data_IF_129086531453
#
_entry.id   IF_129086531453
#
_cell.length_a   1.000
_cell.length_b   1.000
_cell.length_c   1.000
_cell.angle_alpha   90.00
_cell.angle_beta   90.00
_cell.angle_gamma   90.00
#
_symmetry.space_group_name_H-M   'P 1'
#
loop_
_entity.id
_entity.type
_entity.pdbx_description
1 polymer ?
#
# COMPACT_ATOMS: atom_id res chain seq x y z
N UNK A 1 19.36 39.97 28.73
CA UNK A 1 18.68 39.35 27.66
C UNK A 1 19.34 38.77 26.90
N UNK A 2 20.41 38.91 25.97
CA UNK A 2 21.40 37.78 25.75
C UNK A 2 20.96 36.25 26.02
N UNK A 3 21.17 35.99 27.41
CA UNK A 3 21.48 34.80 27.50
C UNK A 3 20.02 34.04 28.00
N UNK A 4 18.75 35.17 27.85
CA UNK A 4 17.30 34.41 27.64
C UNK A 4 16.81 33.80 26.47
N UNK A 5 17.41 34.76 25.35
CA UNK A 5 17.32 34.52 24.19
C UNK A 5 17.56 33.33 23.66
N UNK A 6 18.92 33.09 24.23
CA UNK A 6 19.87 32.13 24.01
C UNK A 6 18.85 30.46 24.19
N UNK A 7 18.65 30.64 25.19
CA UNK A 7 17.47 29.78 26.50
C UNK A 7 17.06 29.35 25.17
N UNK A 8 15.80 30.39 25.24
CA UNK A 8 14.38 30.18 24.10
C UNK A 8 15.20 29.06 22.78
N UNK A 9 16.21 29.94 22.43
CA UNK A 9 16.94 28.83 20.91
C UNK A 9 16.97 27.86 21.13
N UNK A 10 17.65 27.41 21.85
CA UNK A 10 18.28 26.10 22.69
C UNK A 10 16.83 25.06 22.48
N UNK A 11 15.72 26.06 23.28
CA UNK A 11 14.67 24.68 23.54
C UNK A 11 14.11 24.48 22.46
N UNK A 12 13.78 25.44 21.39
CA UNK A 12 12.94 25.51 20.32
C UNK A 12 13.80 24.66 19.64
N UNK A 13 15.49 24.17 19.40
CA UNK A 13 15.89 23.37 18.73
C UNK A 13 15.97 22.10 19.16
N UNK A 14 15.66 21.98 20.26
CA UNK A 14 15.43 20.46 20.97
C UNK A 14 14.17 20.33 20.73
N UNK A 15 13.24 20.77 20.78
CA UNK A 15 11.73 20.23 20.37
C UNK A 15 11.53 20.17 18.85
N UNK A 16 11.97 20.80 18.15
CA UNK A 16 12.27 20.41 16.68
C UNK A 16 12.99 19.41 15.99
N UNK A 17 14.21 19.02 16.90
CA UNK A 17 15.48 18.03 17.05
C UNK A 17 14.56 16.58 17.27
N UNK A 18 13.56 16.55 18.49
CA UNK A 18 12.75 15.80 18.86
C UNK A 18 11.80 15.18 17.69
N UNK A 19 11.22 16.44 17.36
CA UNK A 19 10.14 15.97 16.08
C UNK A 19 10.84 15.38 14.84
N UNK A 20 11.86 15.66 14.32
CA UNK A 20 12.63 15.45 13.26
C UNK A 20 12.90 14.01 13.41
N UNK A 21 13.80 13.71 14.84
CA UNK A 21 14.00 12.39 15.03
C UNK A 21 12.51 11.63 14.61
N UNK A 22 11.42 11.55 15.51
CA UNK A 22 9.76 10.77 15.25
C UNK A 22 9.90 10.96 13.36
N UNK A 23 10.12 11.54 12.94
CA UNK A 23 9.49 11.36 11.44
C UNK A 23 10.63 10.19 10.83
N UNK A 24 11.84 10.78 11.27
CA UNK A 24 12.91 9.46 10.20
C UNK A 24 12.60 8.12 10.95
N UNK A 25 12.48 8.36 12.13
CA UNK A 25 12.42 7.00 12.88
C UNK A 25 10.99 6.26 12.08
N UNK A 26 9.75 6.52 11.97
CA UNK A 26 9.10 6.63 11.14
C UNK A 26 9.02 5.77 9.65
N UNK A 27 9.87 6.90 9.02
CA UNK A 27 10.37 6.46 7.56
C UNK A 27 11.14 5.42 7.60
N UNK A 28 11.82 5.34 8.31
CA UNK A 28 12.75 3.85 8.48
C UNK A 28 12.01 2.69 8.85
N UNK A 29 10.96 3.37 9.97
CA UNK A 29 10.03 1.82 10.28
C UNK A 29 9.18 1.07 8.69
N UNK A 30 8.55 2.57 8.12
CA UNK A 30 7.91 2.04 6.82
C UNK A 30 8.62 0.83 5.94
N UNK A 31 9.76 1.15 5.83
CA UNK A 31 10.83 -0.02 5.11
C UNK A 31 11.02 -1.56 5.10
N UNK A 32 9.92 -1.41 6.61
CA UNK A 32 9.30 -3.11 7.02
C UNK A 32 8.30 -3.27 5.94
N UNK A 33 7.90 -2.66 6.05
CA UNK A 33 6.29 -3.27 5.08
C UNK A 33 6.65 -3.29 3.95
N UNK A 34 6.69 -4.59 3.12
CA UNK A 34 6.77 -5.20 1.91
C UNK A 34 5.69 -5.60 1.16
N UNK A 35 5.01 -4.33 0.23
CA UNK A 35 4.24 -4.88 -0.73
C UNK A 35 4.62 -5.70 -2.00
N UNK A 36 3.87 -6.81 -2.29
CA UNK A 36 4.67 -7.11 -3.70
C UNK A 36 3.32 -8.22 -3.87
N UNK A 37 3.48 -8.58 -5.45
CA UNK A 37 2.34 -9.16 -6.27
C UNK A 37 2.72 -10.46 -5.97
N UNK A 38 2.35 -11.16 -5.92
CA UNK A 38 2.70 -12.99 -5.15
C UNK A 38 2.29 -13.84 -6.61
N UNK A 39 1.09 -13.53 -7.28
CA UNK A 39 1.10 -13.77 -8.79
C UNK A 39 0.05 -13.28 -9.24
N UNK A 40 -0.45 -13.50 -10.71
CA UNK A 40 -1.41 -13.00 -11.57
C UNK A 40 -1.98 -14.29 -12.00
N UNK A 41 -3.09 -14.49 -11.80
CA UNK A 41 -4.15 -15.70 -11.99
C UNK A 41 -4.87 -15.16 -13.04
N UNK A 42 -4.83 -15.57 -14.21
CA UNK A 42 -6.06 -15.09 -15.14
C UNK A 42 -6.89 -16.78 -15.59
N UNK A 43 -8.50 -16.39 -15.75
CA UNK A 43 -9.55 -16.89 -15.84
C UNK A 43 -9.18 -18.05 -17.25
N UNK A 44 -9.30 -19.34 -17.20
CA UNK A 44 -9.34 -19.41 -18.56
C UNK A 44 -10.59 -19.06 -19.66
N UNK A 45 -10.00 -18.74 -20.87
CA UNK A 45 -10.81 -17.84 -21.69
C UNK A 45 -11.98 -19.00 -22.59
N UNK A 46 -13.27 -18.15 -21.93
CA UNK A 46 -14.49 -19.39 -22.83
C UNK A 46 -14.73 -18.31 -23.82
N UNK A 47 -15.51 -18.77 -25.05
CA UNK A 47 -15.81 -17.95 -25.85
C UNK A 47 -16.92 -17.07 -25.79
N UNK A 48 -18.10 -17.25 -24.53
CA UNK A 48 -18.60 -16.44 -24.37
C UNK A 48 -17.77 -14.97 -23.71
N UNK A 49 -16.56 -15.11 -23.29
CA UNK A 49 -15.53 -14.08 -22.93
C UNK A 49 -14.94 -13.15 -23.69
N UNK A 50 -15.30 -13.51 -25.18
CA UNK A 50 -15.01 -12.60 -26.47
C UNK A 50 -16.43 -11.38 -26.62
N UNK A 51 -16.99 -11.30 -25.93
CA UNK A 51 -18.04 -10.38 -25.96
C UNK A 51 -18.40 -9.85 -24.13
N UNK A 52 -17.72 -10.56 -23.59
CA UNK A 52 -17.89 -9.79 -21.87
C UNK A 52 -17.11 -9.55 -20.89
N UNK A 53 -17.18 -9.10 -19.70
CA UNK A 53 -16.00 -8.45 -18.80
C UNK A 53 -15.14 -9.74 -18.64
N UNK A 54 -13.57 -9.90 -19.12
CA UNK A 54 -12.86 -11.14 -17.85
C UNK A 54 -12.00 -10.78 -16.87
N UNK A 55 -12.87 -12.27 -15.49
CA UNK A 55 -12.50 -11.52 -14.60
C UNK A 55 -11.43 -12.23 -14.01
N UNK A 56 -10.27 -11.25 -13.64
CA UNK A 56 -9.07 -11.85 -13.43
C UNK A 56 -8.72 -11.33 -11.93
N UNK A 57 -7.68 -12.31 -10.78
CA UNK A 57 -7.03 -12.52 -9.88
C UNK A 57 -5.86 -11.97 -9.27
N UNK A 58 -5.46 -11.38 -8.67
CA UNK A 58 -4.11 -10.74 -8.66
C UNK A 58 -3.73 -10.93 -6.73
N UNK A 59 -3.22 -11.84 -6.85
CA UNK A 59 -3.00 -12.15 -5.03
C UNK A 59 -1.83 -10.77 -4.66
N UNK A 60 -1.89 -10.37 -3.96
CA UNK A 60 -0.93 -9.55 -3.43
C UNK A 60 0.10 -9.84 -1.91
N UNK A 61 0.86 -10.15 -2.08
CA UNK A 61 1.58 -10.26 -0.69
C UNK A 61 2.05 -9.38 0.47
N UNK A 62 1.71 -8.54 1.54
CA UNK A 62 2.24 -7.81 2.26
C UNK A 62 2.70 -8.37 3.57
N UNK A 63 3.73 -8.05 3.42
CA UNK A 63 5.22 -8.73 4.93
C UNK A 63 4.79 -7.76 5.66
N UNK A 64 5.11 -7.97 7.59
CA UNK A 64 5.37 -6.51 8.03
C UNK A 64 6.37 -7.16 8.81
N UNK A 65 7.84 -6.52 8.39
CA UNK A 65 9.06 -7.16 8.75
C UNK A 65 9.32 -6.10 10.40
N UNK A 66 8.34 -5.65 11.03
CA UNK A 66 8.37 -4.49 11.92
C UNK A 66 7.68 -4.87 13.10
N UNK A 67 8.73 -4.79 14.27
CA UNK A 67 7.70 -5.00 15.87
C UNK A 67 6.32 -4.51 16.18
N UNK A 68 5.87 -3.62 14.99
CA UNK A 68 4.71 -3.01 15.59
C UNK A 68 3.68 -3.24 14.35
N UNK A 69 2.43 -3.28 15.08
CA UNK A 69 1.64 -3.79 14.16
C UNK A 69 1.13 -2.72 13.34
N UNK A 70 0.74 -3.24 11.76
CA UNK A 70 0.29 -1.97 10.68
C UNK A 70 -0.97 -2.17 10.59
N UNK A 71 -2.03 -0.85 10.57
CA UNK A 71 -3.16 -0.85 9.63
C UNK A 71 -3.30 -0.71 8.31
N UNK A 72 -3.38 -1.10 7.39
CA UNK A 72 -4.08 -1.16 6.03
C UNK A 72 -5.12 -1.01 6.10
N UNK A 73 -5.81 0.68 5.78
CA UNK A 73 -6.54 0.80 5.42
C UNK A 73 -7.58 0.88 4.14
N UNK A 74 -6.88 1.00 2.67
CA UNK A 74 -7.27 0.43 1.71
C UNK A 74 -5.86 0.73 0.74
N UNK A 75 -6.47 -0.87 0.02
CA UNK A 75 -5.56 -1.28 -0.94
C UNK A 75 -5.95 -1.10 -2.52
N UNK A 76 -5.51 -0.13 -3.49
CA UNK A 76 -5.71 0.27 -4.85
C UNK A 76 -4.60 -0.47 -5.79
N UNK A 77 -5.55 -1.08 -6.87
CA UNK A 77 -4.41 -1.15 -7.84
C UNK A 77 -4.98 -1.05 -9.16
N UNK A 78 -4.43 -0.37 -9.58
CA UNK A 78 -4.93 0.11 -11.26
C UNK A 78 -4.30 -0.86 -12.09
N UNK A 79 -4.78 -1.65 -13.52
CA UNK A 79 -4.00 -2.27 -14.08
C UNK A 79 -4.21 -1.38 -15.44
N UNK A 80 -2.99 -1.41 -16.06
CA UNK A 80 -2.70 -1.03 -17.39
C UNK A 80 -2.68 -1.65 -18.48
N UNK A 81 -3.12 -1.20 -19.74
CA UNK A 81 -2.01 -1.77 -20.66
C UNK A 81 -0.60 -1.26 -21.52
N UNK A 82 -0.08 -2.03 -22.07
CA UNK A 82 1.31 -1.67 -22.75
C UNK A 82 1.53 -0.18 -23.35
N UNK A 83 -0.06 0.35 -23.49
CA UNK A 83 -0.01 1.64 -24.42
C UNK A 83 -0.22 2.58 -22.92
N UNK A 84 -0.16 2.34 -22.05
CA UNK A 84 -0.75 3.09 -20.29
C UNK A 84 -2.02 3.46 -20.84
N UNK A 85 -2.73 2.74 -21.21
CA UNK A 85 -4.63 2.98 -20.97
C UNK A 85 -5.05 1.97 -19.33
N UNK A 86 -6.21 2.72 -19.28
CA UNK A 86 -6.62 1.90 -17.69
C UNK A 86 -7.92 1.02 -18.23
N UNK A 87 -7.15 -0.80 -17.82
CA UNK A 87 -8.13 -1.56 -18.40
C UNK A 87 -8.72 -2.45 -16.93
N UNK A 88 -8.24 -1.97 -16.05
CA UNK A 88 -9.36 -2.49 -15.13
C UNK A 88 -8.52 -2.48 -13.65
N UNK A 89 -9.87 -1.25 -12.77
CA UNK A 89 -9.84 -1.25 -11.28
C UNK A 89 -10.63 -1.61 -10.30
N UNK A 90 -10.03 -1.93 -8.89
CA UNK A 90 -11.14 -2.83 -8.10
C UNK A 90 -12.65 -2.48 -8.08
N UNK A 91 -13.37 -3.63 -8.14
CA UNK A 91 -14.91 -3.13 -7.73
C UNK A 91 -14.82 -3.29 -6.74
N UNK A 92 -14.28 -3.50 -5.80
CA UNK A 92 -14.53 -3.85 -4.20
C UNK A 92 -13.20 -3.76 -3.39
N UNK A 93 -12.82 -2.62 -2.81
CA UNK A 93 -11.88 -1.53 -2.12
C UNK A 93 -12.18 -2.27 -1.01
N UNK A 94 -10.90 -2.98 -0.44
CA UNK A 94 -11.37 -3.31 1.29
C UNK A 94 -11.87 -2.34 2.25
N UNK A 95 -13.44 -2.43 2.65
CA UNK A 95 -13.88 -1.47 3.53
C UNK A 95 -13.41 -1.18 4.67
N UNK A 96 -12.64 -2.41 5.58
CA UNK A 96 -12.54 -2.42 6.82
C UNK A 96 -10.84 -2.47 6.76
N UNK A 97 -10.41 -1.83 7.60
CA UNK A 97 -8.40 -1.77 7.59
C UNK A 97 -8.17 -3.42 8.34
N UNK A 98 -7.60 -3.69 7.36
CA UNK A 98 -6.34 -4.81 7.56
C UNK A 98 -5.17 -4.80 8.85
N UNK A 99 -5.44 -5.30 9.76
CA UNK A 99 -4.54 -5.62 10.59
C UNK A 99 -3.26 -6.73 10.02
N UNK A 100 -2.18 -6.07 10.13
CA UNK A 100 -0.95 -6.87 9.84
C UNK A 100 0.19 -6.80 11.41
N UNK A 101 -0.43 -8.32 12.23
CA UNK A 101 0.66 -8.17 13.09
C UNK A 101 2.37 -8.46 13.00
N UNK A 102 3.44 -7.95 14.09
CA UNK A 102 4.43 -8.18 13.34
C UNK A 102 5.32 -9.37 12.86
N UNK A 103 6.04 -9.53 12.23
CA UNK A 103 6.47 -10.62 11.05
C UNK A 103 5.39 -11.40 10.76
N UNK A 104 4.55 -11.09 10.58
CA UNK A 104 3.50 -11.39 9.57
C UNK A 104 3.70 -11.44 8.14
N UNK A 105 3.44 -12.31 6.75
CA UNK A 105 3.06 -12.18 5.85
C UNK A 105 1.52 -12.33 5.81
N UNK A 106 0.92 -11.74 4.64
CA UNK A 106 -0.50 -11.72 4.55
C UNK A 106 -0.71 -11.69 2.89
N UNK A 107 -1.37 -12.86 2.36
CA UNK A 107 -1.91 -12.91 0.74
C UNK A 107 -3.12 -12.10 0.81
N UNK A 108 -3.59 -11.31 0.19
CA UNK A 108 -5.08 -11.13 -0.11
C UNK A 108 -5.20 -11.09 -1.70
N UNK A 109 -5.96 -12.32 -1.86
CA UNK A 109 -6.85 -12.02 -3.43
C UNK A 109 -7.85 -10.99 -3.62
N UNK A 110 -7.23 -10.31 -4.80
CA UNK A 110 -8.06 -8.87 -5.05
C UNK A 110 -8.58 -9.45 -6.38
N UNK A 111 -10.18 -9.31 -6.84
CA UNK A 111 -10.92 -9.63 -7.89
C UNK A 111 -10.91 -8.75 -8.70
N UNK A 112 -10.68 -8.51 -10.07
CA UNK A 112 -10.88 -7.60 -10.94
C UNK A 112 -11.43 -7.93 -11.93
N UNK A 113 -12.25 -7.20 -12.51
CA UNK A 113 -12.88 -7.65 -13.88
C UNK A 113 -12.20 -6.47 -14.88
N UNK A 114 -11.41 -6.94 -16.23
CA UNK A 114 -10.66 -6.50 -17.17
C UNK A 114 -11.95 -5.78 -18.24
N UNK A 115 -11.94 -4.70 -18.27
CA UNK A 115 -12.62 -4.22 -19.11
C UNK A 115 -12.77 -4.26 -20.84
N UNK A 116 -13.24 -4.80 -22.01
CA UNK A 116 -12.59 -5.28 -23.21
C UNK A 116 -12.87 -4.05 -24.24
N UNK A 117 -12.84 -2.94 -23.46
CA UNK A 117 -12.91 -1.37 -24.28
C UNK A 117 -11.76 -1.34 -24.79
N UNK A 118 -11.41 -2.04 -25.96
CA UNK A 118 -10.35 -1.10 -27.24
C UNK A 118 -11.42 -0.63 -28.28
#
# INVERSE_FOLDING_TARGET
MRKLITLVIVIVLIVLGRKGYSYVKKYRHSKRIKIGVDGVSFPKLKLTNLIGEIATSIKLNIGNFSPSKFEVQQISIDVFDEKGNLIASPQNPLREPISIEPSQNNIFPLTYLLSSQQ
#
